data_IF_502566990087
#
_entry.id   IF_502566990087
#
_cell.length_a   1.000
_cell.length_b   1.000
_cell.length_c   1.000
_cell.angle_alpha   90.00
_cell.angle_beta   90.00
_cell.angle_gamma   90.00
#
_symmetry.space_group_name_H-M   'P 1'
#
loop_
_entity.id
_entity.type
_entity.pdbx_description
1 polymer ?
#
# COMPACT_ATOMS: atom_id res chain seq x y z
N UNK A 1 -36.39 -13.16 13.26
CA UNK A 1 -35.11 -12.56 13.44
C UNK A 1 -34.11 -12.39 12.54
N UNK A 2 -33.56 -12.02 12.22
CA UNK A 2 -32.73 -11.60 10.95
C UNK A 2 -31.74 -10.80 11.63
N UNK A 3 -30.46 -11.27 11.83
CA UNK A 3 -29.21 -10.72 12.40
C UNK A 3 -28.64 -9.55 11.97
N UNK A 4 -28.84 -8.30 11.85
CA UNK A 4 -27.84 -7.32 11.28
C UNK A 4 -26.36 -7.86 11.61
N UNK A 5 -25.58 -8.59 10.95
CA UNK A 5 -23.90 -8.99 10.65
C UNK A 5 -23.27 -7.06 10.75
N UNK A 6 -23.50 -6.58 11.58
CA UNK A 6 -22.34 -4.89 11.47
C UNK A 6 -21.13 -5.82 11.78
N UNK A 7 -20.44 -5.83 10.68
CA UNK A 7 -19.29 -5.58 10.72
C UNK A 7 -18.60 -4.15 11.25
N UNK A 8 -18.45 -3.99 12.98
CA UNK A 8 -18.47 -2.64 13.29
C UNK A 8 -16.70 -2.55 12.72
N UNK A 9 -16.61 -1.20 12.91
CA UNK A 9 -15.18 -0.19 13.27
C UNK A 9 -13.91 -1.40 13.70
N UNK A 10 -13.17 -2.29 13.39
CA UNK A 10 -12.09 -2.85 13.70
C UNK A 10 -11.28 -2.02 14.59
N UNK A 11 -11.52 -1.46 15.65
CA UNK A 11 -11.15 -0.35 16.70
C UNK A 11 -9.18 -0.66 15.86
N UNK A 12 -8.70 0.48 15.93
CA UNK A 12 -7.20 0.49 16.45
C UNK A 12 -6.41 0.20 16.61
N UNK A 13 -6.68 -0.32 17.95
CA UNK A 13 -6.11 -1.55 18.76
C UNK A 13 -6.01 -2.86 18.30
N UNK A 14 -7.11 -2.99 17.77
CA UNK A 14 -6.98 -4.40 16.87
C UNK A 14 -6.33 -4.65 15.99
N UNK A 15 -6.30 -3.32 15.41
CA UNK A 15 -5.46 -3.46 14.13
C UNK A 15 -3.87 -3.68 14.05
N UNK A 16 -3.41 -2.81 15.43
CA UNK A 16 -2.04 -2.80 15.84
C UNK A 16 -1.63 -3.95 15.81
N UNK A 17 -2.50 -4.94 16.41
CA UNK A 17 -2.19 -6.12 17.13
C UNK A 17 -2.33 -7.03 15.96
N UNK A 18 -3.03 -6.92 15.56
CA UNK A 18 -3.23 -7.96 14.04
C UNK A 18 -1.75 -7.26 13.17
N UNK A 19 -1.68 -6.67 13.08
CA UNK A 19 -0.19 -6.02 12.20
C UNK A 19 1.10 -6.48 13.12
N UNK A 20 0.91 -6.35 13.97
CA UNK A 20 2.34 -7.19 15.22
C UNK A 20 2.13 -8.64 15.46
N UNK A 21 1.61 -9.35 15.15
CA UNK A 21 1.59 -10.83 14.81
C UNK A 21 1.52 -11.15 13.81
N UNK A 22 1.03 -10.37 12.47
CA UNK A 22 1.69 -10.93 11.14
C UNK A 22 3.06 -10.15 10.50
N UNK A 23 3.88 -9.37 11.41
CA UNK A 23 5.15 -9.46 11.39
C UNK A 23 6.09 -10.49 12.29
N UNK A 24 5.17 -10.61 13.27
CA UNK A 24 6.01 -12.20 13.83
C UNK A 24 6.04 -12.99 13.06
N UNK A 25 4.49 -13.57 12.23
CA UNK A 25 5.13 -14.70 11.75
C UNK A 25 5.79 -14.28 10.61
N UNK A 26 5.98 -13.04 9.75
CA UNK A 26 6.72 -12.84 8.52
C UNK A 26 8.53 -13.01 9.30
N UNK A 27 8.79 -12.70 10.74
CA UNK A 27 10.02 -13.26 11.30
C UNK A 27 10.09 -14.45 11.23
N UNK A 28 9.23 -14.68 12.06
CA UNK A 28 9.14 -16.59 11.87
C UNK A 28 9.63 -17.42 10.67
N UNK A 29 8.87 -16.70 9.41
CA UNK A 29 9.15 -17.80 8.02
C UNK A 29 10.37 -17.69 7.25
N UNK A 30 10.91 -15.84 7.93
CA UNK A 30 12.02 -15.90 7.49
C UNK A 30 12.88 -16.64 8.10
N UNK A 31 13.20 -16.71 9.36
CA UNK A 31 13.63 -17.74 10.28
C UNK A 31 13.56 -19.77 10.02
N UNK A 32 12.43 -19.88 9.50
CA UNK A 32 12.25 -21.22 9.50
C UNK A 32 12.55 -21.51 7.99
N UNK A 33 12.43 -20.64 6.79
CA UNK A 33 12.19 -20.73 5.87
C UNK A 33 10.54 -21.54 5.06
N UNK A 34 9.68 -21.71 6.01
CA UNK A 34 8.33 -22.78 6.18
C UNK A 34 7.65 -20.91 7.08
N UNK A 35 6.10 -21.19 6.03
CA UNK A 35 5.04 -20.49 5.83
C UNK A 35 3.70 -21.02 5.59
N UNK A 36 2.48 -21.11 6.35
CA UNK A 36 1.09 -21.09 6.00
C UNK A 36 0.57 -20.46 4.79
N UNK A 37 -0.04 -20.97 3.36
CA UNK A 37 -0.36 -20.26 2.72
C UNK A 37 -1.93 -19.27 2.79
N UNK A 38 -2.45 -19.80 4.76
CA UNK A 38 -3.08 -18.77 4.72
C UNK A 38 -3.04 -17.61 5.59
N UNK A 39 -2.18 -17.79 5.99
CA UNK A 39 -1.17 -16.70 7.05
C UNK A 39 -0.43 -16.09 5.81
N UNK A 40 0.30 -16.45 4.86
CA UNK A 40 0.49 -15.36 3.53
C UNK A 40 -0.31 -14.33 2.97
N UNK A 41 -1.21 -15.47 2.96
CA UNK A 41 -2.93 -14.56 1.98
C UNK A 41 -3.05 -13.38 3.22
N UNK A 42 -3.25 -13.73 4.32
CA UNK A 42 -3.87 -12.82 5.86
C UNK A 42 -2.69 -11.53 5.65
N UNK A 43 -0.96 -11.46 5.33
CA UNK A 43 -0.20 -10.72 5.11
C UNK A 43 -0.85 -9.82 4.01
N UNK A 44 -1.08 -10.67 2.68
CA UNK A 44 -1.49 -9.76 1.59
C UNK A 44 -2.74 -9.01 1.81
N UNK A 45 -3.33 -9.54 2.42
CA UNK A 45 -4.87 -8.53 2.53
C UNK A 45 -4.21 -7.58 3.67
N UNK A 46 -3.92 -7.60 4.69
CA UNK A 46 -3.29 -6.31 5.33
C UNK A 46 -2.65 -5.13 5.06
N UNK A 47 -1.45 -5.20 3.87
CA UNK A 47 -0.38 -4.79 3.51
C UNK A 47 -1.69 -3.67 2.35
N UNK A 48 -2.46 -4.85 1.33
CA UNK A 48 -3.18 -3.95 0.56
C UNK A 48 -4.18 -2.81 1.19
N UNK A 49 -4.44 -3.42 2.57
CA UNK A 49 -5.52 -2.78 3.01
C UNK A 49 -5.06 -1.43 3.27
N UNK A 50 -4.03 -1.38 4.23
CA UNK A 50 -3.29 -0.44 4.63
C UNK A 50 -2.72 0.92 3.47
N UNK A 51 -2.80 0.31 2.63
CA UNK A 51 -2.33 1.22 0.74
C UNK A 51 -3.16 1.81 0.64
N UNK A 52 -4.44 0.80 0.62
CA UNK A 52 -5.51 1.87 0.00
C UNK A 52 -6.56 2.51 0.64
N UNK A 53 -6.27 2.19 1.84
CA UNK A 53 -6.89 3.40 3.18
C UNK A 53 -6.22 4.45 3.20
N UNK A 54 -4.90 4.43 2.88
CA UNK A 54 -4.02 5.34 3.56
C UNK A 54 -3.81 6.46 1.69
N UNK A 55 -4.06 5.74 0.81
CA UNK A 55 -4.17 6.43 -0.67
C UNK A 55 -5.39 7.38 -1.01
N UNK A 56 -6.60 6.47 -0.22
CA UNK A 56 -7.70 6.39 -0.28
C UNK A 56 -8.22 8.64 0.52
N UNK A 57 -7.03 8.23 1.64
CA UNK A 57 -6.74 9.18 2.56
C UNK A 57 -6.46 10.74 1.75
N UNK A 58 -5.36 10.46 0.88
CA UNK A 58 -4.45 11.27 0.26
C UNK A 58 -5.29 11.75 -1.01
N UNK A 59 -6.47 11.09 -1.53
CA UNK A 59 -7.14 11.44 -2.63
C UNK A 59 -8.10 12.53 -2.09
N UNK A 60 -8.76 11.85 -0.80
CA UNK A 60 -9.94 13.12 0.05
C UNK A 60 -9.33 14.33 0.46
N UNK A 61 -8.15 14.69 1.21
CA UNK A 61 -7.23 15.50 1.35
C UNK A 61 -7.05 16.66 -0.26
N UNK A 62 -6.54 15.65 -1.38
CA UNK A 62 -6.60 16.44 -2.84
C UNK A 62 -8.19 16.49 -3.40
N UNK A 63 -8.78 16.09 -3.31
CA UNK A 63 -10.14 16.76 -3.36
C UNK A 63 -10.82 17.36 -2.43
N UNK A 64 -10.77 18.04 -1.44
CA UNK A 64 -11.29 19.23 -1.07
C UNK A 64 -10.47 20.14 -0.91
N UNK A 65 -9.08 20.12 -1.28
CA UNK A 65 -8.22 21.21 -2.02
C UNK A 65 -8.56 21.86 -3.33
N UNK A 66 -8.82 21.15 -4.23
CA UNK A 66 -9.19 21.13 -5.37
C UNK A 66 -10.43 22.30 -5.68
N UNK A 67 -11.36 21.79 -4.80
CA UNK A 67 -12.46 22.85 -4.98
C UNK A 67 -12.04 23.91 -4.50
N UNK A 68 -11.24 24.46 -3.70
CA UNK A 68 -10.86 25.48 -3.08
C UNK A 68 -10.01 26.17 -3.92
N UNK A 69 -9.42 25.53 -5.01
CA UNK A 69 -8.16 26.11 -5.78
C UNK A 69 -8.38 26.14 -7.19
N UNK A 70 -9.93 25.37 -8.07
CA UNK A 70 -9.96 24.96 -9.19
C UNK A 70 -9.47 25.62 -10.64
N UNK A 71 -9.42 27.34 -10.35
CA UNK A 71 -8.91 28.39 -11.32
C UNK A 71 -7.74 28.39 -11.22
N UNK A 72 -6.58 28.14 -10.78
CA UNK A 72 -5.45 28.76 -10.26
C UNK A 72 -4.35 27.53 -11.01
N UNK A 73 -3.48 28.09 -10.89
CA UNK A 73 -2.42 26.80 -11.85
C UNK A 73 -1.74 25.68 -10.75
N UNK A 74 -1.91 26.15 -9.52
CA UNK A 74 -1.59 25.18 -8.15
C UNK A 74 -2.78 24.21 -8.33
N UNK A 75 -4.07 24.99 -9.06
CA UNK A 75 -5.22 23.90 -8.70
C UNK A 75 -5.08 22.69 -10.13
N UNK A 76 -4.52 23.38 -11.44
CA UNK A 76 -4.90 22.66 -12.28
C UNK A 76 -3.31 21.28 -11.89
N UNK A 77 -1.95 21.56 -11.36
CA UNK A 77 -1.11 20.76 -10.80
C UNK A 77 -2.18 19.89 -10.16
N UNK A 78 -2.09 20.61 -8.81
CA UNK A 78 -3.34 19.27 -7.92
C UNK A 78 -3.96 18.16 -8.58
N UNK A 79 -4.58 19.08 -9.88
CA UNK A 79 -5.57 17.88 -10.13
C UNK A 79 -4.76 16.69 -11.14
N UNK A 80 -3.57 17.20 -11.50
CA UNK A 80 -3.00 16.20 -12.37
C UNK A 80 -2.61 15.22 -11.36
N UNK A 81 -2.19 15.78 -10.09
CA UNK A 81 -1.27 15.03 -9.01
C UNK A 81 -2.51 13.89 -8.40
N UNK A 82 -3.98 14.11 -8.54
CA UNK A 82 -5.12 13.71 -8.01
C UNK A 82 -5.18 12.13 -8.76
N UNK A 83 -5.47 12.71 -10.73
CA UNK A 83 -5.16 11.55 -11.70
C UNK A 83 -4.05 10.55 -11.55
N UNK A 84 -2.71 11.14 -11.20
CA UNK A 84 -1.42 9.83 -11.00
C UNK A 84 -1.74 9.35 -9.88
N UNK A 85 -2.41 9.78 -8.63
CA UNK A 85 -2.74 9.26 -7.13
C UNK A 85 -4.12 8.01 -7.36
N UNK A 86 -5.18 7.99 -8.36
CA UNK A 86 -5.90 7.36 -8.77
C UNK A 86 -5.56 5.99 -9.35
N UNK A 87 -4.80 6.41 -10.45
CA UNK A 87 -3.39 5.38 -10.91
C UNK A 87 -2.83 4.44 -10.09
N UNK A 88 -2.67 5.16 -9.40
CA UNK A 88 -1.87 4.45 -7.85
C UNK A 88 -2.64 3.51 -7.38
N UNK A 89 -3.46 3.75 -6.88
CA UNK A 89 -5.09 3.31 -6.18
C UNK A 89 -4.72 1.75 -7.34
N UNK A 90 -5.47 2.27 -8.23
CA UNK A 90 -5.72 0.92 -9.07
C UNK A 90 -4.72 0.08 -9.06
N UNK A 91 -3.41 0.49 -9.63
CA UNK A 91 -1.93 -0.28 -9.03
C UNK A 91 -2.49 -1.25 -8.18
N UNK A 92 -2.54 -0.72 -6.98
CA UNK A 92 -2.43 -1.36 -5.66
C UNK A 92 -3.66 -1.93 -5.73
N UNK A 93 -4.94 -2.02 -6.28
CA UNK A 93 -6.28 -2.51 -6.41
C UNK A 93 -6.54 -3.79 -7.15
N UNK A 94 -5.67 -3.64 -8.08
CA UNK A 94 -4.89 -4.58 -9.36
C UNK A 94 -4.30 -5.74 -9.05
N UNK A 95 -3.20 -5.25 -8.23
CA UNK A 95 -2.00 -6.31 -7.54
C UNK A 95 -2.85 -7.25 -7.07
N UNK A 96 -2.25 -8.66 -7.50
CA UNK A 96 -3.11 -10.30 -7.36
C UNK A 96 -2.04 -10.81 -6.88
N UNK A 97 -1.90 -11.17 -4.83
CA UNK A 97 -1.21 -11.63 -4.12
C UNK A 97 0.06 -10.56 -3.96
N UNK A 98 1.21 -11.53 -2.90
CA UNK A 98 2.72 -11.10 -2.66
C UNK A 98 3.02 -12.29 -2.19
N UNK A 99 3.11 -12.32 -0.87
CA UNK A 99 3.42 -13.13 -0.05
C UNK A 99 3.14 -14.85 -0.05
N UNK A 100 1.87 -14.77 -0.14
CA UNK A 100 0.83 -16.06 -0.87
C UNK A 100 1.59 -16.51 -1.76
N UNK A 101 1.98 -15.80 -3.13
CA UNK A 101 2.76 -16.78 -4.47
C UNK A 101 4.32 -16.91 -3.91
N UNK A 102 4.89 -16.36 -2.79
CA UNK A 102 6.27 -16.67 -2.58
C UNK A 102 5.91 -18.37 -1.78
N UNK A 103 5.17 -18.21 -1.40
CA UNK A 103 4.81 -19.93 -0.77
C UNK A 103 4.58 -21.29 -1.46
N UNK A 104 5.36 -22.44 -1.41
CA UNK A 104 4.96 -23.18 -2.18
C UNK A 104 3.77 -24.40 -1.45
N UNK A 105 3.10 -24.83 -2.54
CA UNK A 105 2.11 -26.01 -1.55
C UNK A 105 2.23 -27.05 -0.60
N UNK A 106 3.58 -27.22 -0.48
CA UNK A 106 4.42 -27.49 0.81
C UNK A 106 4.74 -27.03 1.71
N UNK A 107 4.51 -25.55 1.42
CA UNK A 107 4.78 -24.53 2.64
C UNK A 107 6.02 -24.18 2.89
N UNK A 108 7.25 -24.37 1.79
CA UNK A 108 8.58 -23.73 1.75
C UNK A 108 8.16 -22.62 1.06
N UNK A 109 9.35 -21.81 1.72
CA UNK A 109 9.19 -20.07 0.61
C UNK A 109 10.68 -19.65 0.48
N UNK A 110 11.19 -19.03 -0.65
CA UNK A 110 12.53 -18.31 -0.79
C UNK A 110 12.63 -17.15 0.10
N UNK A 111 13.10 -17.15 1.51
CA UNK A 111 13.45 -16.49 2.25
C UNK A 111 14.02 -14.71 1.37
N UNK A 112 15.22 -14.99 0.32
CA UNK A 112 15.39 -13.80 0.22
C UNK A 112 14.28 -13.12 -0.74
N UNK A 113 13.46 -13.89 -1.16
CA UNK A 113 12.43 -13.22 -1.81
C UNK A 113 11.41 -12.02 -1.03
N UNK A 114 11.17 -12.91 0.36
CA UNK A 114 10.61 -12.44 1.62
C UNK A 114 10.86 -11.11 1.68
N UNK A 115 12.52 -11.02 2.10
CA UNK A 115 12.88 -9.77 2.27
C UNK A 115 13.68 -8.96 1.46
N UNK A 116 13.16 -9.09 0.09
CA UNK A 116 12.97 -8.22 -1.01
C UNK A 116 11.98 -7.50 -0.44
N UNK A 117 11.36 -8.22 -0.77
CA UNK A 117 9.00 -7.77 -0.92
C UNK A 117 8.96 -7.06 0.01
N UNK A 118 9.65 -7.47 1.82
CA UNK A 118 9.39 -6.82 2.88
C UNK A 118 9.83 -5.18 2.43
N UNK A 119 11.13 -4.68 1.96
CA UNK A 119 11.85 -4.18 1.83
C UNK A 119 11.00 -3.18 1.07
N UNK A 120 10.62 -3.80 0.07
CA UNK A 120 9.69 -3.21 -1.13
C UNK A 120 8.51 -2.17 -0.23
N UNK A 121 7.47 -3.27 -0.01
CA UNK A 121 6.70 -2.84 1.23
C UNK A 121 6.73 -1.71 2.08
N UNK A 122 7.88 -2.00 2.91
CA UNK A 122 8.11 -0.35 3.67
C UNK A 122 8.98 0.63 3.31
N UNK A 123 9.60 0.48 2.32
CA UNK A 123 9.88 1.59 1.33
C UNK A 123 8.40 2.27 0.84
N UNK A 124 7.43 1.59 0.01
CA UNK A 124 6.28 1.71 -0.30
C UNK A 124 5.43 2.60 0.86
N UNK A 125 5.32 1.36 2.04
CA UNK A 125 4.47 2.53 3.17
C UNK A 125 5.23 4.00 3.46
N UNK A 126 6.49 3.91 4.11
CA UNK A 126 7.04 5.14 4.45
C UNK A 126 6.64 5.94 3.38
N UNK A 127 6.77 6.17 2.02
CA UNK A 127 6.65 7.17 0.81
C UNK A 127 5.05 7.23 0.91
N UNK A 128 3.76 6.80 1.40
CA UNK A 128 2.85 6.96 0.94
C UNK A 128 2.67 7.76 2.69
N UNK A 129 3.10 7.41 3.42
CA UNK A 129 3.15 7.90 4.58
C UNK A 129 3.72 9.94 4.74
N UNK A 130 4.73 9.71 4.11
CA UNK A 130 5.41 11.25 3.60
C UNK A 130 4.13 11.88 2.82
N UNK A 131 4.08 11.04 1.69
CA UNK A 131 2.83 12.12 1.10
C UNK A 131 1.39 12.35 1.50
N UNK A 132 1.17 11.07 2.22
CA UNK A 132 -0.12 11.81 3.78
C UNK A 132 0.17 12.89 4.23
N UNK A 133 1.34 13.05 5.12
CA UNK A 133 1.45 13.99 5.85
C UNK A 133 1.78 15.62 4.75
N UNK A 134 2.43 15.07 3.56
CA UNK A 134 2.73 16.57 2.85
C UNK A 134 1.33 17.38 2.14
N UNK A 135 0.43 16.79 2.06
CA UNK A 135 -0.72 17.16 1.74
C UNK A 135 -1.62 17.61 2.80
N UNK A 136 -1.76 18.98 3.03
CA UNK A 136 -2.47 19.76 4.50
C UNK A 136 -3.84 19.35 4.26
N UNK A 137 -4.39 19.30 5.24
CA UNK A 137 -6.07 19.21 5.21
C UNK A 137 -6.97 20.41 4.83
N UNK A 138 -6.50 21.81 5.42
CA UNK A 138 -7.23 22.67 5.30
C UNK A 138 -6.52 23.90 4.79
N UNK A 139 -5.14 24.02 5.12
CA UNK A 139 -4.52 24.82 4.60
C UNK A 139 -3.77 25.40 3.56
N UNK A 140 -4.16 26.15 2.60
CA UNK A 140 -3.38 26.11 1.07
C UNK A 140 -2.11 25.32 1.11
N UNK A 141 -1.97 24.32 -0.40
CA UNK A 141 -1.12 23.99 -0.63
C UNK A 141 0.74 24.76 -1.23
N UNK A 142 1.36 24.74 -0.86
CA UNK A 142 2.35 25.54 -0.70
C UNK A 142 3.50 24.48 -2.51
N UNK A 143 3.68 25.73 -2.92
CA UNK A 143 4.14 24.91 -4.23
C UNK A 143 5.38 23.88 -4.00
N UNK A 144 5.90 24.35 -3.19
CA UNK A 144 7.25 23.16 -2.77
C UNK A 144 6.56 21.99 -2.27
N UNK A 145 5.64 21.86 -1.33
CA UNK A 145 5.11 20.23 -1.17
C UNK A 145 4.55 20.04 -2.42
N UNK A 146 3.80 21.05 -2.51
CA UNK A 146 3.24 20.49 -4.12
C UNK A 146 4.18 19.43 -5.44
N UNK A 147 5.48 20.01 -5.44
CA UNK A 147 6.93 19.38 -6.41
C UNK A 147 7.29 18.70 -5.68
N UNK A 148 7.51 18.41 -4.22
CA UNK A 148 7.68 16.93 -3.26
C UNK A 148 6.63 16.11 -3.35
N UNK A 149 5.37 16.20 -3.13
CA UNK A 149 4.71 15.41 -3.34
C UNK A 149 4.33 14.73 -4.96
N UNK A 150 4.99 15.35 -5.79
CA UNK A 150 5.03 15.10 -7.43
C UNK A 150 6.06 14.02 -7.99
N UNK A 151 6.45 14.42 -7.29
CA UNK A 151 8.47 13.61 -7.36
C UNK A 151 7.95 12.47 -6.49
N UNK A 152 7.66 12.35 -5.14
CA UNK A 152 6.80 10.93 -4.32
C UNK A 152 5.87 10.09 -5.11
N UNK A 153 5.44 10.72 -5.56
CA UNK A 153 4.52 9.89 -6.43
C UNK A 153 5.16 9.47 -7.85
N UNK A 154 6.20 9.89 -8.56
CA UNK A 154 7.03 9.06 -9.35
C UNK A 154 7.95 7.63 -8.95
N UNK A 155 8.56 8.03 -7.31
CA UNK A 155 9.13 6.79 -6.70
C UNK A 155 8.12 5.89 -6.12
N UNK A 156 6.73 6.25 -6.08
CA UNK A 156 5.84 5.38 -6.09
C UNK A 156 5.64 4.20 -6.52
N UNK A 157 5.22 4.56 -8.05
CA UNK A 157 4.84 4.26 -9.45
C UNK A 157 6.57 3.55 -9.72
N UNK A 158 7.69 3.43 -9.46
CA UNK A 158 8.95 2.66 -9.72
C UNK A 158 8.92 1.95 -8.90
N UNK A 159 8.47 1.82 -7.11
CA UNK A 159 8.43 1.23 -6.20
C UNK A 159 7.62 -0.20 -6.64
N UNK A 160 6.02 0.50 -6.60
CA UNK A 160 5.27 -0.77 -7.30
C UNK A 160 5.38 -1.50 -8.35
N UNK A 161 5.88 -0.60 -9.51
CA UNK A 161 6.21 -1.28 -10.53
C UNK A 161 7.61 -2.96 -10.46
N UNK A 162 8.54 -1.91 -9.51
CA UNK A 162 9.75 -2.97 -8.68
C UNK A 162 8.67 -4.44 -8.16
N UNK A 163 7.88 -4.02 -7.19
CA UNK A 163 7.46 -4.83 -7.06
C UNK A 163 6.74 -5.98 -7.46
N UNK A 164 5.41 -5.60 -8.55
CA UNK A 164 4.91 -6.38 -9.48
C UNK A 164 5.91 -7.46 -10.71
N UNK A 165 7.16 -6.29 -10.93
CA UNK A 165 7.92 -7.32 -11.99
C UNK A 165 8.72 -8.23 -10.87
N UNK A 166 8.99 -8.04 -9.09
CA UNK A 166 9.12 -9.33 -9.03
C UNK A 166 8.32 -10.70 -8.53
N UNK A 167 7.11 -10.00 -8.51
CA UNK A 167 6.03 -11.04 -8.28
C UNK A 167 5.41 -11.95 -9.87
N UNK A 168 6.00 -10.91 -10.90
CA UNK A 168 5.14 -12.11 -11.82
C UNK A 168 6.57 -12.56 -12.52
N UNK A 169 7.32 -12.57 -11.94
CA UNK A 169 8.44 -13.51 -12.14
C UNK A 169 8.56 -14.92 -11.14
N UNK A 170 7.97 -14.97 -10.49
CA UNK A 170 8.00 -15.58 -9.65
C UNK A 170 6.36 -16.67 -9.86
N UNK A 171 5.74 -16.02 -10.50
CA UNK A 171 4.68 -16.62 -11.41
C UNK A 171 4.94 -17.63 -12.69
N UNK A 172 6.40 -17.28 -13.65
CA UNK A 172 6.48 -17.49 -14.32
C UNK A 172 7.25 -18.98 -13.79
N UNK A 173 7.99 -18.72 -12.41
CA UNK A 173 8.85 -20.03 -12.41
C UNK A 173 8.10 -20.96 -11.85
N UNK A 174 6.50 -20.66 -11.64
CA UNK A 174 5.71 -21.67 -11.45
C UNK A 174 4.59 -22.45 -12.13
N UNK A 175 4.81 -22.25 -13.13
CA UNK A 175 4.11 -22.86 -14.62
C UNK A 175 5.83 -23.90 -15.31
#
# INVERSE_FOLDING_TARGET
MAGSERSGPISGKQHSLVASRLASEIQKTINSGLASMKVMKQIDEVIKSNFERKITGILKKIDRLLNSNAKSKLGNRMGLLYVKIVSLQDLVKGSEGGYRLICSPKGRVKVSVIKELLKLDEEIAQYINILYELIPQKTTVKEENLSEAEEIVVDLFSLLNRRENLLRKLKQTKG
#
